data_IF_370885357680
#
_entry.id   IF_370885357680
#
_cell.length_a   1.000
_cell.length_b   1.000
_cell.length_c   1.000
_cell.angle_alpha   90.00
_cell.angle_beta   90.00
_cell.angle_gamma   90.00
#
_symmetry.space_group_name_H-M   'P 1'
#
loop_
_entity.id
_entity.type
_entity.pdbx_description
1 polymer ?
#
# COMPACT_ATOMS: atom_id res chain seq x y z
N UNK A 1 -8.04 -30.33 -54.76
CA UNK A 1 -6.91 -29.66 -53.99
C UNK A 1 -6.95 -27.76 -54.00
N UNK A 2 -7.21 -27.55 -53.35
CA UNK A 2 -7.50 -25.54 -52.76
C UNK A 2 -8.49 -25.26 -52.61
N UNK A 3 -9.46 -24.75 -51.67
CA UNK A 3 -9.13 -24.10 -50.42
C UNK A 3 -9.42 -22.76 -51.42
N UNK A 4 -10.03 -21.56 -51.15
CA UNK A 4 -10.26 -20.98 -49.80
C UNK A 4 -11.57 -20.46 -49.23
N UNK A 5 -11.41 -19.94 -47.88
CA UNK A 5 -12.82 -19.68 -46.95
C UNK A 5 -12.77 -17.84 -46.65
N UNK A 6 -13.76 -17.55 -47.36
CA UNK A 6 -13.85 -16.32 -47.29
C UNK A 6 -14.87 -16.10 -46.58
N UNK A 7 -14.67 -15.97 -45.21
CA UNK A 7 -15.78 -15.84 -43.87
C UNK A 7 -15.19 -15.29 -43.17
N UNK A 8 -13.94 -15.60 -42.80
CA UNK A 8 -13.04 -15.38 -41.29
C UNK A 8 -12.09 -14.25 -41.53
N UNK A 9 -12.66 -13.05 -41.53
CA UNK A 9 -11.54 -11.84 -41.78
C UNK A 9 -12.36 -10.70 -40.87
N UNK A 10 -13.39 -10.35 -40.52
CA UNK A 10 -14.18 -9.55 -40.21
C UNK A 10 -13.87 -9.39 -38.34
N UNK A 11 -14.00 -10.82 -38.01
CA UNK A 11 -14.46 -10.60 -36.32
C UNK A 11 -12.42 -10.67 -35.63
N UNK A 12 -11.87 -10.24 -36.43
CA UNK A 12 -10.40 -10.68 -35.68
C UNK A 12 -10.23 -9.21 -35.09
N UNK A 13 -10.56 -7.89 -34.91
CA UNK A 13 -10.17 -6.94 -35.11
C UNK A 13 -10.85 -6.81 -33.81
N UNK A 14 -11.79 -6.71 -32.50
CA UNK A 14 -12.10 -6.88 -31.23
C UNK A 14 -11.55 -6.80 -30.52
N UNK A 15 -10.37 -7.79 -30.16
CA UNK A 15 -10.02 -8.46 -29.40
C UNK A 15 -8.84 -8.11 -28.57
N UNK A 16 -8.26 -6.65 -28.45
CA UNK A 16 -6.84 -6.39 -28.31
C UNK A 16 -7.09 -4.43 -27.50
N UNK A 17 -8.22 -4.09 -27.31
CA UNK A 17 -8.09 -3.09 -26.67
C UNK A 17 -8.78 -2.97 -25.42
N UNK A 18 -8.70 -4.21 -24.53
CA UNK A 18 -8.78 -3.55 -22.91
C UNK A 18 -7.51 -2.75 -22.43
N UNK A 19 -7.28 -1.43 -22.80
CA UNK A 19 -7.03 -1.25 -22.20
C UNK A 19 -7.24 -1.29 -20.78
N UNK A 20 -6.44 -1.96 -19.62
CA UNK A 20 -6.30 -1.83 -18.09
C UNK A 20 -5.68 -0.37 -18.12
N UNK A 21 -6.94 1.02 -17.89
CA UNK A 21 -6.47 2.15 -17.34
C UNK A 21 -5.72 1.34 -15.49
N UNK A 22 -4.81 1.57 -15.60
CA UNK A 22 -4.04 1.30 -14.85
C UNK A 22 -4.58 2.51 -13.75
N UNK A 23 -5.36 1.91 -12.78
CA UNK A 23 -6.62 2.69 -11.84
C UNK A 23 -5.26 3.65 -10.76
N UNK A 24 -4.90 4.92 -11.60
CA UNK A 24 -4.63 5.89 -10.67
C UNK A 24 -5.28 5.77 -9.20
N UNK A 25 -4.79 5.24 -8.05
CA UNK A 25 -5.23 5.02 -6.87
C UNK A 25 -4.92 6.32 -6.13
N UNK A 26 -6.20 6.70 -6.04
CA UNK A 26 -6.58 8.64 -5.95
C UNK A 26 -6.39 8.21 -4.26
N UNK A 27 -5.42 8.60 -3.48
CA UNK A 27 -4.86 8.63 -1.97
C UNK A 27 -5.37 10.05 -1.86
N UNK A 28 -6.99 10.24 -1.08
CA UNK A 28 -7.32 11.26 -0.58
C UNK A 28 -5.98 12.76 0.11
N UNK A 29 -6.32 13.82 -0.16
CA UNK A 29 -4.97 14.70 0.49
C UNK A 29 -4.95 14.35 1.58
N UNK A 30 -5.67 13.86 2.91
CA UNK A 30 -5.20 13.44 4.39
C UNK A 30 -4.71 12.41 4.07
N UNK A 31 -4.59 11.50 3.29
CA UNK A 31 -3.76 10.02 3.37
C UNK A 31 -2.36 10.58 2.96
N UNK A 32 -1.92 11.59 1.72
CA UNK A 32 -1.30 11.75 1.75
C UNK A 32 -0.70 12.81 2.72
N UNK A 33 -0.94 13.78 3.51
CA UNK A 33 -0.89 14.27 4.63
C UNK A 33 -0.04 13.54 5.90
N UNK A 34 -1.07 12.04 6.07
CA UNK A 34 -0.27 11.27 6.97
C UNK A 34 0.53 10.44 6.78
N UNK A 35 1.15 10.13 5.79
CA UNK A 35 2.68 9.85 4.75
C UNK A 35 3.79 10.67 5.13
N UNK A 36 3.48 11.86 4.53
CA UNK A 36 4.49 12.94 5.05
C UNK A 36 4.45 13.59 6.61
N UNK A 37 3.42 12.93 7.34
CA UNK A 37 4.29 13.40 9.04
C UNK A 37 4.35 12.42 9.63
N UNK A 38 4.39 10.99 8.99
CA UNK A 38 5.45 9.87 9.80
C UNK A 38 6.81 9.68 8.95
N UNK A 39 6.70 10.12 8.15
CA UNK A 39 8.15 10.34 7.40
C UNK A 39 8.96 11.58 7.52
N UNK A 40 9.90 11.80 8.52
CA UNK A 40 11.04 12.75 9.09
C UNK A 40 10.76 13.41 10.45
N UNK A 41 9.69 12.80 11.00
CA UNK A 41 9.48 13.58 12.17
C UNK A 41 10.17 12.69 13.57
N UNK A 42 10.89 13.33 14.20
CA UNK A 42 11.80 12.61 15.66
C UNK A 42 10.55 12.06 16.39
N UNK A 43 10.75 10.79 16.58
CA UNK A 43 10.07 9.85 17.35
C UNK A 43 9.20 8.91 16.73
N UNK A 44 9.38 8.66 15.01
CA UNK A 44 8.70 7.68 13.91
C UNK A 44 10.13 7.36 13.68
N UNK A 45 10.64 6.19 14.29
CA UNK A 45 11.87 5.74 13.40
C UNK A 45 11.67 5.09 12.34
N UNK A 46 10.60 4.64 11.42
CA UNK A 46 10.00 4.06 10.35
C UNK A 46 10.94 5.18 9.47
N UNK A 47 11.93 4.34 7.95
CA UNK A 47 11.91 5.25 7.04
C UNK A 47 11.06 5.85 6.08
N UNK A 48 9.73 5.19 6.14
CA UNK A 48 8.80 5.22 4.79
C UNK A 48 7.56 4.97 5.26
N UNK A 49 6.60 5.76 5.27
CA UNK A 49 4.85 5.47 4.81
C UNK A 49 4.41 5.19 4.02
N UNK A 50 3.50 4.36 3.87
CA UNK A 50 2.73 4.27 2.04
C UNK A 50 1.33 3.60 2.39
N UNK A 51 0.91 3.83 1.73
CA UNK A 51 -1.22 3.30 1.82
C UNK A 51 -0.62 2.55 0.74
N UNK A 52 -0.42 1.14 1.23
CA UNK A 52 -0.98 -0.26 0.25
C UNK A 52 -2.11 -0.38 -0.07
N UNK A 53 -3.21 0.56 0.56
CA UNK A 53 -4.95 0.54 -0.11
C UNK A 53 -5.31 1.34 1.16
N UNK A 54 -6.58 2.00 0.84
CA UNK A 54 -7.50 2.67 1.02
C UNK A 54 -7.50 3.17 3.24
N UNK A 55 -7.37 1.30 3.33
CA UNK A 55 -7.63 1.12 4.97
C UNK A 55 -6.21 0.32 5.11
N UNK A 56 -5.13 0.45 4.62
CA UNK A 56 -4.14 -0.15 4.94
C UNK A 56 -2.85 0.57 5.19
N UNK A 57 -2.03 0.89 5.93
CA UNK A 57 -0.58 1.79 5.85
C UNK A 57 0.52 0.88 6.24
N UNK A 58 1.50 0.67 5.05
CA UNK A 58 2.74 0.03 5.63
C UNK A 58 3.89 1.02 6.35
N UNK A 59 4.68 0.81 6.92
CA UNK A 59 5.41 1.52 7.62
C UNK A 59 6.56 1.00 7.13
N UNK A 60 7.47 1.09 6.95
CA UNK A 60 9.34 0.24 7.01
C UNK A 60 10.03 0.42 8.09
N UNK A 61 10.70 -0.44 8.71
CA UNK A 61 11.32 0.11 10.23
C UNK A 61 12.52 -1.10 10.41
N UNK A 62 13.57 -0.38 10.93
CA UNK A 62 14.61 -1.38 11.19
C UNK A 62 14.52 -2.82 12.03
N UNK A 63 14.55 -3.80 11.38
CA UNK A 63 14.29 -4.92 12.01
C UNK A 63 15.02 -4.85 13.86
N UNK A 64 14.16 -5.14 14.83
CA UNK A 64 14.70 -5.43 16.13
C UNK A 64 15.70 -3.83 16.71
N UNK A 65 14.98 -2.44 16.02
CA UNK A 65 15.50 -1.26 17.16
C UNK A 65 14.35 -0.82 17.62
N UNK A 66 13.36 -1.39 17.04
CA UNK A 66 11.92 -0.63 17.95
C UNK A 66 11.14 -1.97 18.34
N UNK A 67 10.84 -1.72 19.60
CA UNK A 67 9.09 -2.79 19.80
C UNK A 67 8.01 -2.40 18.35
N UNK A 68 7.68 -3.19 17.30
CA UNK A 68 7.35 -3.29 16.18
C UNK A 68 5.69 -3.18 16.57
N UNK A 69 5.24 -4.27 17.56
CA UNK A 69 3.58 -4.05 17.79
C UNK A 69 3.35 -3.05 18.67
N UNK A 70 4.09 -2.08 19.08
CA UNK A 70 3.87 -0.70 20.38
C UNK A 70 3.87 0.27 19.43
N UNK A 71 4.80 0.50 18.33
CA UNK A 71 4.79 1.22 17.67
C UNK A 71 3.75 1.30 16.63
N UNK A 72 2.95 -0.07 16.00
CA UNK A 72 1.61 0.16 15.12
C UNK A 72 0.75 0.90 16.18
N UNK A 73 0.83 0.35 17.58
CA UNK A 73 -0.52 1.14 18.38
C UNK A 73 -0.29 2.47 18.43
N UNK A 74 0.62 2.98 18.28
CA UNK A 74 1.26 4.28 18.62
C UNK A 74 0.94 5.12 16.96
N UNK A 75 0.92 4.40 15.75
CA UNK A 75 0.68 4.90 14.84
C UNK A 75 -0.85 5.20 14.53
N UNK A 76 -1.84 3.88 15.48
CA UNK A 76 -3.22 3.67 15.47
C UNK A 76 -3.73 4.70 16.04
N UNK A 77 -3.15 4.95 17.38
CA UNK A 77 -3.42 6.95 18.10
C UNK A 77 -3.33 8.27 17.47
N UNK A 78 -2.54 7.97 16.35
CA UNK A 78 -1.80 9.35 15.52
C UNK A 78 -2.88 9.61 14.17
N UNK A 79 -3.27 8.25 13.64
CA UNK A 79 -4.34 7.84 13.40
C UNK A 79 -5.28 8.40 13.53
N UNK A 80 -6.06 8.09 14.52
CA UNK A 80 -6.94 8.69 15.71
C UNK A 80 -7.00 9.80 15.30
N UNK A 81 -6.37 10.81 15.99
CA UNK A 81 -6.45 12.06 16.15
C UNK A 81 -6.20 12.74 15.01
N UNK A 82 -5.91 12.51 13.58
CA UNK A 82 -6.02 12.85 12.61
C UNK A 82 -7.27 12.44 11.48
N UNK A 83 -8.59 12.21 12.31
CA UNK A 83 -9.52 12.02 11.48
C UNK A 83 -9.82 10.63 10.69
N UNK A 84 -9.08 9.51 10.66
CA UNK A 84 -9.08 7.96 10.78
C UNK A 84 -9.45 7.11 11.73
N UNK A 85 -10.16 7.34 12.54
CA UNK A 85 -10.56 7.00 14.37
C UNK A 85 -11.85 6.45 13.60
N UNK A 86 -12.73 6.93 12.47
CA UNK A 86 -13.89 6.10 12.12
C UNK A 86 -13.77 4.82 11.28
N UNK A 87 -12.52 4.65 10.43
CA UNK A 87 -11.64 4.00 9.35
C UNK A 87 -11.01 2.68 9.96
N UNK A 88 -11.46 1.43 9.64
CA UNK A 88 -10.86 0.10 9.72
C UNK A 88 -9.10 -0.20 9.24
N UNK A 89 -8.50 1.26 9.84
CA UNK A 89 -7.32 0.85 9.32
C UNK A 89 -6.39 -0.16 10.08
N UNK A 90 -5.78 -0.66 9.09
CA UNK A 90 -4.58 -1.93 9.36
C UNK A 90 -2.69 -0.66 9.04
N UNK A 91 -2.30 -1.16 10.04
CA UNK A 91 -1.24 -0.69 10.27
C UNK A 91 0.26 -2.14 10.68
N UNK A 92 0.80 -1.84 9.00
CA UNK A 92 1.79 -3.57 9.05
C UNK A 92 2.88 -2.28 9.11
N UNK A 93 3.75 -2.93 9.69
CA UNK A 93 5.26 -3.03 9.90
C UNK A 93 6.02 -3.70 9.17
N UNK A 94 6.86 -3.58 8.44
CA UNK A 94 7.67 -3.86 7.23
C UNK A 94 8.82 -4.06 7.55
N UNK A 95 9.83 -4.76 7.79
CA UNK A 95 11.10 -4.64 7.35
C UNK A 95 11.68 -3.95 6.50
N UNK A 96 12.46 -3.06 6.57
CA UNK A 96 13.03 -2.09 5.50
C UNK A 96 13.98 -2.25 5.05
N UNK A 97 15.10 -3.34 5.85
CA UNK A 97 16.18 -4.04 4.90
C UNK A 97 16.06 -5.50 4.61
N UNK A 98 14.56 -5.86 4.20
CA UNK A 98 14.03 -6.99 3.37
C UNK A 98 13.42 -6.36 2.30
N UNK A 99 12.95 -5.37 2.32
CA UNK A 99 12.56 -4.34 1.32
C UNK A 99 13.70 -3.75 0.24
N UNK A 100 14.34 -3.03 1.06
CA UNK A 100 15.10 -2.57 -0.34
C UNK A 100 16.21 -3.24 -0.57
N UNK A 101 16.65 -4.37 0.32
CA UNK A 101 17.78 -5.29 -0.25
C UNK A 101 17.43 -6.45 -1.38
N UNK A 102 16.29 -6.91 -0.62
CA UNK A 102 15.80 -8.17 -1.58
C UNK A 102 14.28 -8.24 -2.11
N UNK A 103 13.90 -6.74 -2.33
CA UNK A 103 12.19 -6.13 -2.79
C UNK A 103 11.45 -7.32 -2.11
N UNK A 104 11.66 -7.97 -0.93
CA UNK A 104 10.42 -9.00 0.16
C UNK A 104 9.51 -8.11 0.79
N UNK A 105 8.53 -8.11 0.56
CA UNK A 105 7.79 -7.93 1.61
C UNK A 105 7.58 -8.77 3.01
N UNK A 106 8.44 -8.54 4.37
CA UNK A 106 8.74 -9.33 5.29
C UNK A 106 7.76 -8.42 6.39
N UNK A 107 6.83 -9.26 6.60
CA UNK A 107 5.72 -8.21 7.46
C UNK A 107 6.38 -8.42 9.13
N UNK A 108 6.69 -7.54 9.95
CA UNK A 108 7.22 -7.71 11.05
C UNK A 108 6.11 -7.77 12.52
N UNK A 109 5.09 -6.65 12.25
CA UNK A 109 3.93 -6.31 12.51
C UNK A 109 2.84 -6.55 12.08
N UNK A 110 1.65 -6.59 12.28
CA UNK A 110 -0.05 -6.19 11.97
C UNK A 110 -0.83 -5.95 12.85
N UNK A 111 -1.00 -4.53 12.94
CA UNK A 111 -2.82 -4.17 14.17
C UNK A 111 -3.69 -3.23 12.99
N UNK A 112 -5.12 -4.01 13.33
CA UNK A 112 -6.02 -3.06 13.27
C UNK A 112 -6.22 -2.08 14.03
N UNK A 113 -6.22 -0.74 13.83
CA UNK A 113 -6.66 0.22 14.80
C UNK A 113 -8.60 -0.09 15.35
N UNK A 114 -8.22 0.22 16.41
CA UNK A 114 -9.20 -0.01 17.10
C UNK A 114 -10.59 1.50 16.46
N UNK A 115 -11.99 1.47 16.68
CA UNK A 115 -12.51 2.80 16.44
C UNK A 115 -12.62 3.50 18.21
#
# INVERSE_FOLDING_TARGET
>A
MKAHTIASVVIIILLFSVCSTAQIRDFSTAHKKIERALEGRAGFPGSDAIWVAHNVLGITVIKDVINEKKYAKDVCNFLAENGFSSQKVTVNIVDQNELRSYNRWSQLASVQCKN
#
